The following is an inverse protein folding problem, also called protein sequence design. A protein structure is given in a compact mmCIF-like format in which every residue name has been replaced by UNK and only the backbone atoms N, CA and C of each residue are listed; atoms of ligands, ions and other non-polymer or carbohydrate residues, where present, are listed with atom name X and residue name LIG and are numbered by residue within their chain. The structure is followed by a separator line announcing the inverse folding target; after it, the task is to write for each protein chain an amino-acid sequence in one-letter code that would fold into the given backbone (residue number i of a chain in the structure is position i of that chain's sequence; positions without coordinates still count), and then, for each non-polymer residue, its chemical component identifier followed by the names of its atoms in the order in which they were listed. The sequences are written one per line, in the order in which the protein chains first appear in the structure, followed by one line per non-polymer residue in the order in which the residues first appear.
data_IF_471453330158
#
_entry.id   IF_471453330158
#
_cell.length_a   1.000
_cell.length_b   1.000
_cell.length_c   1.000
_cell.angle_alpha   90.00
_cell.angle_beta   90.00
_cell.angle_gamma   90.00
#
_symmetry.space_group_name_H-M   'P 1'
#
loop_
_entity.id
_entity.type
_entity.pdbx_description
1 polymer ?
#
# COMPACT_ATOMS: atom_id res chain seq x y z
N UNK A 1 11.72 -19.91 -6.72
CA UNK A 1 12.41 -17.90 -6.57
C UNK A 1 11.02 -17.54 -7.13
N UNK A 2 10.08 -16.89 -5.69
CA UNK A 2 9.07 -16.17 -6.23
C UNK A 2 8.88 -15.24 -7.23
N UNK A 3 8.50 -15.30 -8.51
CA UNK A 3 8.60 -13.79 -8.89
C UNK A 3 7.84 -13.01 -8.40
N UNK A 4 8.84 -11.77 -8.42
CA UNK A 4 8.79 -10.36 -8.09
C UNK A 4 7.70 -9.30 -9.24
N UNK A 5 6.55 -8.79 -8.68
CA UNK A 5 6.40 -7.98 -9.43
C UNK A 5 6.86 -6.58 -9.33
N UNK A 6 7.14 -5.50 -9.96
CA UNK A 6 7.72 -4.45 -9.73
C UNK A 6 6.40 -2.92 -10.02
N UNK A 7 5.91 -2.69 -9.43
CA UNK A 7 4.65 -1.62 -9.99
C UNK A 7 5.10 -0.11 -10.00
N UNK A 8 5.25 0.49 -10.73
CA UNK A 8 5.43 1.87 -10.40
C UNK A 8 3.99 2.71 -10.86
N UNK A 9 3.74 3.74 -9.58
CA UNK A 9 2.52 4.85 -9.31
C UNK A 9 3.24 5.87 -9.38
N UNK A 10 1.85 6.78 -9.67
CA UNK A 10 1.77 8.28 -9.41
C UNK A 10 0.84 8.69 -7.99
N UNK A 11 1.19 9.43 -7.36
CA UNK A 11 0.29 10.44 -6.37
C UNK A 11 0.31 11.83 -6.78
N UNK A 12 -1.31 11.79 -7.38
CA UNK A 12 -1.13 13.62 -7.45
C UNK A 12 -0.81 14.63 -6.37
N UNK A 13 -1.42 14.31 -5.41
CA UNK A 13 -1.89 15.04 -4.31
C UNK A 13 -1.73 14.38 -3.20
N UNK A 14 -0.56 13.90 -2.87
CA UNK A 14 -0.06 12.97 -1.71
C UNK A 14 -0.64 13.29 0.08
N UNK A 15 -0.63 14.79 -0.19
CA UNK A 15 -0.65 15.91 1.34
C UNK A 15 -2.05 15.46 1.56
N UNK A 16 -3.13 15.66 0.60
CA UNK A 16 -4.38 15.10 0.66
C UNK A 16 -4.91 13.80 0.76
N UNK A 17 -4.05 13.19 0.06
CA UNK A 17 -4.61 11.74 -0.52
C UNK A 17 -4.99 10.69 0.91
N UNK A 18 -5.97 10.49 1.25
CA UNK A 18 -6.90 9.57 2.47
C UNK A 18 -7.65 8.50 2.23
N UNK A 19 -7.42 7.21 2.54
CA UNK A 19 -8.51 6.25 2.46
C UNK A 19 -9.75 6.39 3.79
N UNK A 20 -10.83 5.68 3.24
CA UNK A 20 -12.25 6.08 3.40
C UNK A 20 -12.38 5.86 5.22
N UNK A 21 -11.00 5.52 5.79
CA UNK A 21 -11.33 4.69 7.41
C UNK A 21 -10.32 5.21 8.05
N UNK A 22 -10.22 6.40 8.49
CA UNK A 22 -9.42 7.34 9.34
C UNK A 22 -8.21 6.76 10.37
N UNK A 23 -8.83 5.27 10.91
CA UNK A 23 -7.75 4.39 11.78
C UNK A 23 -6.96 3.82 10.85
N UNK A 24 -6.78 3.42 9.88
CA UNK A 24 -5.92 2.98 8.63
C UNK A 24 -4.92 3.95 8.08
N UNK A 25 -5.88 4.89 7.97
CA UNK A 25 -4.69 5.82 6.88
C UNK A 25 -3.42 6.10 7.82
N UNK A 26 -2.72 6.56 6.58
CA UNK A 26 -1.45 7.44 6.83
C UNK A 26 -1.58 8.51 7.62
N UNK A 27 -0.54 8.72 8.53
CA UNK A 27 -0.38 10.47 8.90
C UNK A 27 1.15 11.23 9.24
N UNK A 28 1.96 11.01 7.97
CA UNK A 28 3.04 11.34 8.37
C UNK A 28 3.66 12.76 6.95
N UNK A 29 4.64 13.03 6.98
CA UNK A 29 4.29 14.93 6.45
C UNK A 29 5.53 14.21 4.66
N UNK A 30 5.60 13.57 4.53
CA UNK A 30 6.44 13.33 2.95
C UNK A 30 6.39 12.04 2.37
N UNK A 31 6.94 11.73 1.35
CA UNK A 31 6.90 10.67 0.52
C UNK A 31 7.57 9.71 0.94
N UNK A 32 8.91 10.33 1.49
CA UNK A 32 9.76 8.72 2.77
C UNK A 32 8.91 8.45 3.24
N UNK A 33 8.33 9.13 4.46
CA UNK A 33 6.97 8.54 5.37
C UNK A 33 6.01 8.06 5.18
N UNK A 34 5.58 8.27 3.67
CA UNK A 34 4.69 7.31 2.95
C UNK A 34 5.10 5.93 2.44
N UNK A 35 6.50 5.86 1.99
CA UNK A 35 7.15 4.62 1.36
C UNK A 35 7.28 3.77 2.72
N UNK A 36 7.77 4.36 3.75
CA UNK A 36 8.35 3.78 5.01
C UNK A 36 6.16 3.10 5.58
N UNK A 37 5.32 3.77 5.46
CA UNK A 37 4.05 3.34 5.64
C UNK A 37 3.60 2.03 5.02
N UNK A 38 3.66 2.44 3.72
CA UNK A 38 3.52 1.16 2.34
C UNK A 38 4.22 0.10 2.57
N UNK A 39 5.47 -0.03 2.80
CA UNK A 39 6.64 -0.94 2.77
C UNK A 39 5.79 -1.90 4.21
N UNK A 40 5.86 -1.42 5.29
CA UNK A 40 5.07 -1.92 6.75
C UNK A 40 4.11 -2.86 6.23
N UNK A 41 3.09 -1.91 5.71
CA UNK A 41 1.75 -2.69 5.14
C UNK A 41 2.06 -3.67 4.29
N UNK A 42 3.08 -3.78 3.89
CA UNK A 42 3.11 -4.88 2.68
C UNK A 42 4.02 -5.90 3.69
N UNK A 43 4.90 -5.79 4.81
CA UNK A 43 5.41 -6.80 5.40
C UNK A 43 4.80 -6.96 6.88
N UNK A 44 4.42 -6.57 7.05
CA UNK A 44 3.07 -6.60 8.24
C UNK A 44 1.70 -6.63 7.99
N UNK A 45 1.29 -8.54 9.02
CA UNK A 45 -0.34 -7.80 8.52
C UNK A 45 -0.62 -7.21 9.50
N UNK A 46 -0.17 -6.50 10.11
CA UNK A 46 -0.55 -5.20 11.36
C UNK A 46 -1.95 -4.41 10.87
N UNK A 47 -1.98 -4.06 9.57
CA UNK A 47 -3.03 -3.04 8.73
C UNK A 47 -4.11 -3.88 8.39
N UNK A 48 -4.07 -4.98 8.07
CA UNK A 48 -4.83 -6.32 7.88
C UNK A 48 -5.82 -6.34 8.93
N UNK A 49 -5.16 -6.56 10.02
CA UNK A 49 -5.49 -7.06 11.48
C UNK A 49 -6.39 -5.99 12.29
N UNK A 50 -5.93 -4.61 11.87
CA UNK A 50 -6.49 -3.51 12.06
C UNK A 50 -8.10 -3.26 11.15
N UNK A 51 -8.12 -3.22 10.14
CA UNK A 51 -9.14 -3.49 9.32
C UNK A 51 -10.16 -4.50 9.91
N UNK A 52 -9.77 -5.93 10.09
CA UNK A 52 -10.19 -7.10 10.10
C UNK A 52 -11.24 -6.90 11.81
N UNK A 53 -10.60 -6.29 12.65
CA UNK A 53 -11.13 -6.23 13.76
C UNK A 53 -12.13 -5.08 13.68
N UNK A 54 -12.29 -4.55 12.63
CA UNK A 54 -13.19 -3.31 12.70
C UNK A 54 -14.48 -3.84 11.62
N UNK A 55 -14.48 -4.93 11.44
CA UNK A 55 -15.41 -5.75 10.40
C UNK A 55 -16.47 -6.31 11.26
N UNK A 56 -17.98 -6.77 11.08
CA UNK A 56 -18.79 -6.77 11.66
C UNK A 56 -18.98 -8.35 12.14
N UNK A 57 -17.98 -9.20 11.73
CA UNK A 57 -17.99 -10.62 11.88
C UNK A 57 -16.13 -11.06 11.34
N UNK A 58 -15.08 -10.36 12.11
CA UNK A 58 -13.88 -10.39 11.91
C UNK A 58 -13.67 -12.04 11.45
N UNK A 59 -13.66 -12.97 12.12
CA UNK A 59 -13.40 -14.10 12.76
C UNK A 59 -13.69 -14.87 10.96
N UNK A 60 -14.75 -14.21 10.27
CA UNK A 60 -15.32 -14.40 8.99
C UNK A 60 -14.54 -14.28 7.64
N UNK A 61 -13.39 -12.84 8.19
CA UNK A 61 -12.83 -12.74 7.09
C UNK A 61 -12.15 -13.39 6.56
N UNK A 62 -11.92 -13.60 5.06
CA UNK A 62 -10.67 -14.69 4.67
C UNK A 62 -9.08 -13.92 4.73
N UNK A 63 -8.62 -14.61 5.37
CA UNK A 63 -7.22 -14.70 6.07
C UNK A 63 -6.43 -14.69 4.85
N UNK A 64 -6.56 -14.83 3.97
CA UNK A 64 -5.53 -14.32 2.34
C UNK A 64 -5.44 -13.07 2.29
N UNK A 65 -6.64 -12.14 2.18
CA UNK A 65 -6.52 -10.57 2.06
C UNK A 65 -5.08 -10.27 3.00
N UNK A 66 -4.78 -10.81 4.21
CA UNK A 66 -3.73 -10.61 5.24
C UNK A 66 -2.47 -10.97 4.55
N UNK A 67 -2.26 -11.62 3.37
CA UNK A 67 -0.86 -11.91 2.71
C UNK A 67 -0.01 -10.64 2.87
N UNK A 68 1.17 -11.15 3.33
CA UNK A 68 2.55 -10.06 3.17
C UNK A 68 3.74 -10.72 3.18
N UNK A 69 4.64 -9.88 2.30
CA UNK A 69 6.10 -9.82 1.57
C UNK A 69 7.12 -9.25 2.65
N UNK A 70 7.44 -10.24 3.64
CA UNK A 70 8.78 -9.49 4.55
C UNK A 70 10.50 -8.96 3.76
N UNK A 71 10.16 -9.39 2.41
CA UNK A 71 11.15 -8.64 1.51
C UNK A 71 10.64 -7.44 0.76
N UNK A 72 9.71 -7.35 1.30
CA UNK A 72 8.85 -6.08 -0.12
C UNK A 72 9.16 -4.73 0.11
N UNK A 73 10.17 -3.91 -0.81
CA UNK A 73 10.61 -2.72 -0.44
C UNK A 73 9.71 -1.78 -1.55
N UNK A 74 9.71 -0.31 -0.90
CA UNK A 74 9.34 0.91 -1.25
C UNK A 74 9.95 2.02 -0.90
N UNK A 75 10.09 2.66 -2.18
CA UNK A 75 10.87 4.02 -2.46
C UNK A 75 9.89 4.64 -3.07
N UNK A 76 9.69 6.07 -2.53
CA UNK A 76 8.81 7.07 -2.77
C UNK A 76 9.74 8.52 -3.48
N UNK A 77 9.27 9.26 -4.10
CA UNK A 77 9.82 10.91 -4.25
C UNK A 77 9.09 11.44 -4.86
N UNK A 78 9.59 12.99 -4.60
CA UNK A 78 9.03 14.16 -5.45
C UNK A 78 9.27 14.27 -6.78
N UNK A 79 8.34 13.80 -7.91
CA UNK A 79 8.55 14.45 -9.02
C UNK A 79 8.05 15.43 -9.68
N UNK A 80 8.48 16.72 -10.00
CA UNK A 80 7.61 18.26 -10.07
C UNK A 80 6.29 18.20 -9.03
N UNK A 81 5.10 18.62 -9.65
CA UNK A 81 3.73 18.15 -9.18
C UNK A 81 3.05 16.43 -8.19
N UNK A 82 3.56 15.71 -8.24
CA UNK A 82 2.93 14.42 -7.72
C UNK A 82 4.17 13.86 -7.19
N UNK A 83 4.02 12.70 -6.75
CA UNK A 83 4.68 11.82 -6.09
C UNK A 83 4.99 10.34 -7.01
N UNK A 84 6.14 9.78 -7.40
CA UNK A 84 6.40 8.79 -7.85
C UNK A 84 6.79 7.76 -6.63
N UNK A 85 6.23 6.32 -7.35
CA UNK A 85 6.44 5.45 -6.25
C UNK A 85 6.67 4.37 -6.69
N UNK A 86 7.61 3.72 -6.37
CA UNK A 86 8.18 1.98 -6.43
C UNK A 86 7.81 1.43 -5.47
N UNK A 87 7.26 -0.24 -5.96
CA UNK A 87 7.24 -0.94 -5.13
C UNK A 87 7.71 -2.14 -5.53
N UNK A 88 8.39 -2.94 -4.78
CA UNK A 88 8.99 -4.14 -5.21
C UNK A 88 7.89 -5.10 -4.28
N UNK A 89 7.04 -6.30 -5.06
CA UNK A 89 6.82 -7.50 -4.08
C UNK A 89 6.52 -8.44 -4.81
N UNK A 90 6.50 -10.06 -3.97
CA UNK A 90 5.83 -10.51 -4.63
C UNK A 90 4.15 -10.68 -4.30
N UNK A 91 3.91 -9.70 -3.36
CA UNK A 91 2.32 -9.60 -3.89
C UNK A 91 1.41 -9.69 -4.89
N UNK A 92 0.02 -10.05 -5.23
CA UNK A 92 -0.51 -9.52 -6.66
C UNK A 92 -0.98 -8.42 -6.25
N UNK A 93 -1.59 -7.89 -7.71
CA UNK A 93 -2.00 -6.15 -7.56
C UNK A 93 -3.22 -6.06 -6.83
N UNK A 94 -4.05 -6.84 -6.72
CA UNK A 94 -4.98 -6.86 -5.72
C UNK A 94 -5.02 -6.79 -4.45
N UNK A 95 -3.74 -7.34 -3.63
CA UNK A 95 -3.52 -6.96 -1.81
C UNK A 95 -2.50 -5.30 -2.13
N UNK A 96 -2.05 -5.27 -3.04
CA UNK A 96 -0.73 -3.80 -2.89
C UNK A 96 -2.21 -2.74 -3.06
N UNK A 97 -3.42 -2.85 -4.23
CA UNK A 97 -4.48 -2.21 -4.87
C UNK A 97 -5.36 -1.77 -2.86
N UNK A 98 -5.33 -2.83 -2.37
CA UNK A 98 -6.43 -3.04 -0.70
C UNK A 98 -5.07 -1.91 0.04
N UNK A 99 -3.91 -2.66 0.22
CA UNK A 99 -3.64 -1.53 0.94
C UNK A 99 -3.26 0.05 0.94
N UNK A 100 -2.86 0.43 -0.46
CA UNK A 100 -2.72 1.84 -0.99
C UNK A 100 -4.50 2.34 -0.61
N UNK A 101 -5.48 1.60 -1.13
CA UNK A 101 -7.29 1.93 -0.86
C UNK A 101 -7.45 2.56 0.88
N UNK A 102 -6.51 1.79 2.22
CA UNK A 102 -6.81 1.89 3.19
C UNK A 102 -5.81 2.59 3.52
N UNK A 103 -4.66 3.56 3.00
CA UNK A 103 -3.60 3.88 3.18
C UNK A 103 -3.93 5.93 3.17
N UNK A 104 -4.40 5.85 1.41
CA UNK A 104 -4.54 6.98 0.85
C UNK A 104 -5.76 6.88 -0.01
N UNK A 105 -6.65 5.97 -0.04
CA UNK A 105 -7.76 6.12 -0.95
C UNK A 105 -7.36 5.89 -2.29
N UNK A 106 -7.97 6.42 -3.30
CA UNK A 106 -7.92 5.89 -4.43
C UNK A 106 -7.43 7.21 -5.30
N UNK A 107 -6.51 8.02 -4.47
CA UNK A 107 -6.12 9.44 -5.03
C UNK A 107 -4.22 8.73 -5.65
N UNK A 108 -4.44 7.49 -6.18
CA UNK A 108 -3.19 6.84 -7.30
C UNK A 108 -3.62 6.83 -8.39
N UNK A 109 -2.06 6.60 -9.37
CA UNK A 109 -2.77 5.96 -10.89
C UNK A 109 -1.53 4.97 -10.81
N UNK A 110 -1.43 3.80 -11.68
CA UNK A 110 -0.79 3.32 -12.10
C UNK A 110 -0.09 3.23 -13.56
N UNK A 111 1.46 2.93 -13.46
CA UNK A 111 1.79 3.63 -15.03
C UNK A 111 1.86 2.39 -15.50
N UNK A 112 3.03 1.13 -14.82
CA UNK A 112 3.63 0.46 -15.44
C UNK A 112 4.19 -0.81 -14.81
N UNK A 113 3.92 -2.04 -14.79
CA UNK A 113 4.05 -3.35 -14.06
C UNK A 113 5.28 -4.15 -14.84
N UNK A 114 5.93 -4.66 -14.09
CA UNK A 114 7.39 -5.52 -14.60
C UNK A 114 7.64 -6.75 -13.84
N UNK A 115 7.47 -7.49 -14.52
CA UNK A 115 7.57 -8.86 -13.61
C UNK A 115 9.03 -9.08 -13.66
N UNK A 116 9.46 -9.29 -12.56
CA UNK A 116 11.07 -9.79 -12.53
C UNK A 116 11.31 -11.77 -12.42
#
# INVERSE_FOLDING_TARGET
MTARNHYYLSIADLAHARGSEPALGWNGAGPADFAAALEEALRSPSLFERWRAGQPEPDEVDPALGATDAQAQVHAQVADLHVEVDVQTSLPMSLLRQRLNWLIGSAWQLHDVRQG
#
